data_IF_614558080738
#
_entry.id   IF_614558080738
#
_cell.length_a   1.000
_cell.length_b   1.000
_cell.length_c   1.000
_cell.angle_alpha   90.00
_cell.angle_beta   90.00
_cell.angle_gamma   90.00
#
_symmetry.space_group_name_H-M   'P 1'
#
loop_
_entity.id
_entity.type
_entity.pdbx_description
1 polymer ?
#
# COMPACT_ATOMS: atom_id res chain seq x y z
N UNK A 1 -27.17 -6.44 -22.11
CA UNK A 1 -26.30 -6.48 -20.60
C UNK A 1 -26.02 -5.03 -20.50
N UNK A 2 -26.12 -4.34 -19.21
CA UNK A 2 -26.07 -3.06 -18.89
C UNK A 2 -24.49 -3.25 -18.20
N UNK A 3 -23.44 -2.38 -18.76
CA UNK A 3 -22.25 -2.48 -18.22
C UNK A 3 -22.36 -1.56 -17.31
N UNK A 4 -22.54 -2.10 -15.68
CA UNK A 4 -22.20 -1.32 -15.06
C UNK A 4 -20.76 -0.41 -14.59
N UNK A 5 -21.25 1.02 -14.82
CA UNK A 5 -20.41 2.04 -14.91
C UNK A 5 -18.76 1.20 -13.90
N UNK A 6 -17.88 1.60 -13.55
CA UNK A 6 -17.02 1.57 -12.87
C UNK A 6 -16.81 2.11 -11.22
N UNK A 7 -17.04 1.94 -10.44
CA UNK A 7 -17.20 2.66 -9.10
C UNK A 7 -15.95 3.97 -8.91
N UNK A 8 -15.85 5.14 -8.93
CA UNK A 8 -14.86 6.00 -9.17
C UNK A 8 -14.38 6.09 -7.91
N UNK A 9 -13.11 6.22 -7.46
CA UNK A 9 -12.42 6.19 -6.87
C UNK A 9 -12.09 7.67 -6.09
N UNK A 10 -12.50 7.48 -4.96
CA UNK A 10 -12.53 8.97 -4.43
C UNK A 10 -11.71 10.07 -4.42
N UNK A 11 -12.19 11.21 -4.77
CA UNK A 11 -10.96 11.93 -5.02
C UNK A 11 -9.86 12.67 -4.19
N UNK A 12 -10.51 12.35 -2.63
CA UNK A 12 -9.67 12.12 -1.60
C UNK A 12 -8.66 11.08 -1.21
N UNK A 13 -8.71 9.99 -1.80
CA UNK A 13 -8.07 8.84 -2.07
C UNK A 13 -6.96 9.25 -2.84
N UNK A 14 -6.78 10.15 -4.01
CA UNK A 14 -5.82 10.29 -4.56
C UNK A 14 -5.23 11.66 -5.11
N UNK A 15 -5.69 12.98 -3.85
CA UNK A 15 -5.23 14.15 -3.26
C UNK A 15 -4.13 13.33 -2.64
N UNK A 16 -4.71 12.55 -1.36
CA UNK A 16 -3.81 11.95 -0.19
C UNK A 16 -2.50 11.42 -0.83
N UNK A 17 -2.93 10.75 -1.85
CA UNK A 17 -1.60 10.04 -2.89
C UNK A 17 -0.75 11.20 -3.33
N UNK A 18 -1.21 11.82 -3.82
CA UNK A 18 -0.38 13.66 -3.95
C UNK A 18 0.20 14.14 -3.18
N UNK A 19 0.11 14.16 -1.94
CA UNK A 19 0.53 14.73 -1.01
C UNK A 19 1.59 14.39 -0.32
N UNK A 20 2.46 12.93 -1.02
CA UNK A 20 3.49 12.57 -0.72
C UNK A 20 4.56 13.42 -1.07
N UNK A 21 4.98 14.54 -0.85
CA UNK A 21 5.71 15.78 -1.61
C UNK A 21 7.09 15.52 -1.76
N UNK A 22 7.68 14.50 -0.80
CA UNK A 22 9.54 14.21 -0.03
C UNK A 22 9.42 13.27 -1.13
N UNK A 23 9.36 13.17 -2.37
CA UNK A 23 9.97 11.62 -3.21
C UNK A 23 10.54 12.36 -4.18
N UNK A 24 11.81 11.65 -4.22
CA UNK A 24 12.18 11.56 -6.00
C UNK A 24 11.71 11.69 -6.81
N UNK A 25 11.87 11.98 -8.04
CA UNK A 25 11.78 11.92 -9.07
C UNK A 25 10.89 10.43 -9.74
N UNK A 26 11.53 9.55 -9.78
CA UNK A 26 11.38 8.01 -9.88
C UNK A 26 10.16 7.74 -9.28
N UNK A 27 10.33 7.85 -7.75
CA UNK A 27 8.92 7.56 -7.09
C UNK A 27 7.71 8.59 -6.90
N UNK A 28 7.99 9.65 -7.34
CA UNK A 28 7.12 10.48 -7.88
C UNK A 28 6.00 10.11 -9.33
N UNK A 29 6.93 9.80 -10.32
CA UNK A 29 7.01 8.82 -11.16
C UNK A 29 5.64 7.86 -11.55
N UNK A 30 6.52 6.99 -10.28
CA UNK A 30 6.14 5.56 -10.34
C UNK A 30 4.31 5.67 -9.71
N UNK A 31 4.20 6.39 -8.45
CA UNK A 31 2.94 6.79 -7.86
C UNK A 31 2.11 7.37 -9.00
N UNK A 32 2.41 8.65 -9.54
CA UNK A 32 1.80 9.31 -10.84
C UNK A 32 1.24 7.97 -11.42
N UNK A 33 1.85 7.03 -12.09
CA UNK A 33 1.71 6.02 -13.40
C UNK A 33 0.52 4.72 -12.30
N UNK A 34 0.89 4.66 -11.01
CA UNK A 34 0.31 3.56 -10.79
C UNK A 34 -1.47 4.28 -10.25
N UNK A 35 -1.42 5.52 -9.75
CA UNK A 35 -2.48 6.24 -9.28
C UNK A 35 -3.41 6.44 -10.62
N UNK A 36 -2.88 6.68 -12.08
CA UNK A 36 -3.49 6.88 -13.19
C UNK A 36 -4.29 5.33 -13.69
N UNK A 37 -3.50 4.34 -13.40
CA UNK A 37 -4.08 3.23 -13.16
C UNK A 37 -5.22 2.88 -12.64
N UNK A 38 -5.05 2.94 -10.95
CA UNK A 38 -6.21 2.58 -10.58
C UNK A 38 -7.30 3.57 -10.61
N UNK A 39 -7.14 4.88 -10.93
CA UNK A 39 -8.73 5.54 -12.03
C UNK A 39 -9.08 5.21 -13.24
N UNK A 40 -8.02 4.51 -13.71
CA UNK A 40 -9.23 4.24 -15.19
C UNK A 40 -9.48 2.52 -14.75
N UNK A 41 -9.21 1.88 -14.32
CA UNK A 41 -9.38 0.45 -13.24
C UNK A 41 -10.97 0.71 -12.34
N UNK A 42 -10.78 1.95 -12.01
CA UNK A 42 -11.91 1.77 -10.77
C UNK A 42 -11.30 0.66 -9.60
N UNK A 43 -13.04 0.97 -8.81
CA UNK A 43 -12.62 0.34 -7.37
C UNK A 43 -13.41 -1.09 -7.86
N UNK A 44 -12.80 -1.95 -7.19
CA UNK A 44 -13.17 -3.36 -7.96
C UNK A 44 -14.88 -3.86 -7.53
N UNK A 45 -15.32 -4.69 -7.89
CA UNK A 45 -16.94 -5.09 -7.63
C UNK A 45 -17.43 -6.19 -7.22
N UNK A 46 -18.27 -6.33 -6.64
CA UNK A 46 -18.59 -8.16 -6.25
C UNK A 46 -18.63 -8.94 -7.17
N UNK A 47 -19.14 -8.05 -8.81
CA UNK A 47 -19.21 -9.16 -9.70
C UNK A 47 -17.85 -9.25 -10.37
N UNK A 48 -16.98 -9.26 -9.98
CA UNK A 48 -15.66 -9.04 -10.46
C UNK A 48 -14.98 -10.53 -10.50
N UNK A 49 -14.53 -11.74 -11.13
CA UNK A 49 -14.06 -12.97 -10.83
C UNK A 49 -12.94 -12.82 -9.68
N UNK A 50 -12.25 -12.19 -9.32
CA UNK A 50 -11.09 -12.07 -8.20
C UNK A 50 -11.96 -11.88 -6.91
N UNK A 51 -13.45 -10.94 -7.05
CA UNK A 51 -13.90 -10.38 -5.51
C UNK A 51 -15.27 -11.49 -5.56
N UNK A 52 -15.37 -12.35 -6.45
CA UNK A 52 -16.44 -13.55 -5.69
C UNK A 52 -17.01 -13.60 -4.88
N UNK A 53 -16.07 -14.05 -4.17
CA UNK A 53 -16.28 -14.45 -2.48
C UNK A 53 -15.49 -13.14 -1.20
N UNK A 54 -15.46 -12.05 -2.02
CA UNK A 54 -14.71 -10.93 -1.19
C UNK A 54 -15.57 -9.61 -1.32
N UNK A 55 -15.52 -9.32 0.22
CA UNK A 55 -16.12 -7.62 -0.33
C UNK A 55 -15.87 -7.01 -0.71
N UNK A 56 -15.18 -6.23 -1.86
CA UNK A 56 -14.11 -5.44 -2.19
C UNK A 56 -14.46 -3.96 -1.35
N UNK A 57 -15.81 -3.61 -1.05
CA UNK A 57 -16.32 -2.54 -0.23
C UNK A 57 -15.76 -2.33 0.72
N UNK A 58 -15.44 -3.41 1.79
CA UNK A 58 -15.19 -3.24 2.91
C UNK A 58 -13.33 -2.36 2.87
N UNK A 59 -12.73 -2.78 2.01
CA UNK A 59 -11.35 -1.73 1.56
C UNK A 59 -11.48 -0.53 1.52
N UNK A 60 -12.29 -0.06 0.90
CA UNK A 60 -12.61 1.37 0.43
C UNK A 60 -13.48 2.25 1.49
N UNK A 61 -13.56 1.85 2.56
CA UNK A 61 -14.57 2.73 3.62
C UNK A 61 -13.78 4.00 3.45
N UNK A 62 -14.58 5.13 3.39
CA UNK A 62 -14.31 6.26 3.54
C UNK A 62 -13.80 7.03 5.05
N UNK A 63 -14.83 6.15 5.97
CA UNK A 63 -14.11 6.26 7.57
C UNK A 63 -13.75 5.07 8.06
N UNK A 64 -12.36 4.97 8.30
CA UNK A 64 -11.61 3.66 8.66
C UNK A 64 -11.82 4.68 10.51
N UNK A 65 -12.86 3.88 11.82
CA UNK A 65 -12.66 4.17 13.04
C UNK A 65 -11.22 3.44 13.90
N UNK A 66 -10.34 4.68 14.12
CA UNK A 66 -9.42 3.99 14.50
C UNK A 66 -9.59 3.08 15.51
N UNK A 67 -9.08 1.98 15.22
CA UNK A 67 -9.08 0.74 16.36
C UNK A 67 -8.39 0.85 17.75
N UNK A 68 -8.87 1.04 18.54
CA UNK A 68 -8.67 0.80 20.36
C UNK A 68 -7.06 0.40 19.91
N UNK A 69 -6.27 1.35 21.33
CA UNK A 69 -5.04 0.23 21.53
C UNK A 69 -5.62 -1.15 21.84
N UNK A 70 -5.23 -1.96 21.23
CA UNK A 70 -5.22 -3.74 21.65
C UNK A 70 -4.44 -3.44 23.11
N UNK A 71 -4.93 -4.54 24.04
CA UNK A 71 -4.62 -4.50 25.36
C UNK A 71 -2.59 -5.45 25.01
N UNK A 72 -1.72 -4.85 25.45
CA UNK A 72 -0.31 -5.81 25.46
C UNK A 72 -0.75 -7.46 25.63
N UNK A 73 -1.06 -7.88 25.06
CA UNK A 73 -1.24 -9.39 25.00
C UNK A 73 0.15 -10.08 25.15
N UNK A 74 0.13 -10.81 25.75
CA UNK A 74 1.54 -12.18 26.15
C UNK A 74 1.96 -12.64 25.05
N UNK A 75 3.11 -12.26 24.50
CA UNK A 75 3.57 -12.96 23.25
C UNK A 75 3.69 -14.13 23.45
N UNK A 76 3.49 -14.77 22.92
CA UNK A 76 3.43 -16.43 22.82
C UNK A 76 5.03 -16.96 22.43
N UNK A 77 5.84 -16.04 21.97
CA UNK A 77 7.14 -16.18 21.24
C UNK A 77 7.91 -15.17 22.32
N UNK A 78 7.49 -15.09 23.47
CA UNK A 78 8.73 -13.98 24.11
C UNK A 78 10.07 -14.64 24.18
N UNK A 79 10.08 -16.20 24.32
CA UNK A 79 11.54 -16.94 24.84
C UNK A 79 11.97 -17.28 23.53
N UNK A 80 11.65 -16.63 22.41
CA UNK A 80 12.13 -16.86 20.89
C UNK A 80 13.27 -15.90 20.85
N UNK A 81 14.04 -16.17 20.00
CA UNK A 81 15.57 -14.72 19.52
C UNK A 81 14.33 -14.43 18.23
N UNK A 82 14.19 -13.40 17.75
CA UNK A 82 13.19 -12.54 17.29
C UNK A 82 13.89 -11.15 17.13
N UNK A 83 13.47 -10.27 15.95
CA UNK A 83 13.33 -9.04 15.64
C UNK A 83 12.04 -8.51 15.22
N UNK A 84 11.66 -7.91 16.19
CA UNK A 84 10.60 -7.49 16.48
C UNK A 84 10.58 -5.97 15.43
N UNK A 85 9.23 -5.48 14.70
CA UNK A 85 9.22 -4.14 13.89
C UNK A 85 7.72 -3.68 14.22
N UNK A 86 7.47 -2.96 15.22
CA UNK A 86 5.95 -3.01 15.48
C UNK A 86 5.21 -1.66 14.85
N UNK A 87 4.03 -1.83 14.66
CA UNK A 87 2.99 -0.81 13.54
C UNK A 87 2.30 -0.49 14.74
N UNK A 88 2.38 0.85 14.95
CA UNK A 88 0.54 1.19 15.74
C UNK A 88 -0.15 2.18 14.87
N UNK A 89 -1.54 1.94 14.57
CA UNK A 89 -2.05 2.64 13.62
C UNK A 89 -1.23 2.91 12.32
N UNK A 90 -0.92 2.06 11.32
CA UNK A 90 -0.26 1.98 10.58
C UNK A 90 1.07 3.02 10.35
N UNK A 91 1.69 3.77 11.84
CA UNK A 91 2.81 3.80 11.82
C UNK A 91 3.75 3.11 12.42
N UNK A 92 4.84 3.51 12.38
CA UNK A 92 6.48 2.58 12.62
C UNK A 92 6.58 3.01 14.48
N UNK A 93 6.09 2.11 15.76
CA UNK A 93 5.83 2.38 16.75
C UNK A 93 7.68 2.77 17.36
N UNK A 94 8.73 2.33 16.72
CA UNK A 94 9.68 3.26 17.04
C UNK A 94 10.52 4.02 16.30
N UNK A 95 11.63 4.64 16.72
CA UNK A 95 12.07 5.76 16.10
C UNK A 95 13.27 5.24 14.90
N UNK A 96 13.78 4.18 15.56
CA UNK A 96 14.90 3.23 15.08
C UNK A 96 14.40 1.92 14.46
N UNK A 97 14.89 1.49 13.06
CA UNK A 97 14.78 0.03 12.66
C UNK A 97 15.71 -0.62 13.20
N UNK A 98 15.28 -2.01 13.81
CA UNK A 98 16.33 -2.99 14.63
C UNK A 98 17.55 -3.63 13.32
N UNK A 99 18.33 -3.21 13.62
CA UNK A 99 20.08 -3.83 12.86
C UNK A 99 20.13 -5.43 12.94
N UNK A 100 19.99 -6.08 11.69
CA UNK A 100 20.07 -7.68 11.21
C UNK A 100 21.33 -7.87 10.56
N UNK A 101 22.16 -8.47 10.84
CA UNK A 101 23.48 -9.12 10.20
C UNK A 101 22.89 -9.43 8.55
N UNK A 102 23.62 -9.22 7.70
CA UNK A 102 23.66 -9.30 6.38
C UNK A 102 21.74 -8.42 5.64
N UNK A 103 21.29 -8.27 6.54
CA UNK A 103 19.65 -7.25 6.41
C UNK A 103 20.26 -5.92 6.56
N UNK A 104 19.75 -5.74 5.19
CA UNK A 104 18.74 -3.86 5.37
C UNK A 104 17.81 -3.51 5.45
N UNK A 105 17.32 -2.96 6.95
CA UNK A 105 15.64 -2.99 6.64
C UNK A 105 15.79 -1.08 6.78
N UNK A 106 14.88 -0.62 6.05
CA UNK A 106 14.83 0.53 5.53
C UNK A 106 13.61 1.09 5.78
N UNK A 107 13.00 2.56 5.89
CA UNK A 107 11.51 2.72 5.35
C UNK A 107 11.52 2.82 3.98
N UNK A 108 10.01 3.11 3.24
CA UNK A 108 10.21 3.08 1.81
C UNK A 108 10.06 4.47 1.99
N UNK A 109 9.67 5.59 2.92
CA UNK A 109 9.54 6.81 2.56
C UNK A 109 11.26 7.68 2.35
N UNK A 110 11.85 6.95 3.59
CA UNK A 110 13.73 7.38 3.18
C UNK A 110 13.81 7.10 1.79
N UNK A 111 13.69 5.90 1.21
CA UNK A 111 14.08 5.05 0.02
C UNK A 111 13.55 5.97 -1.03
N UNK A 112 12.16 6.42 -1.00
CA UNK A 112 11.69 7.56 -2.15
C UNK A 112 12.01 8.79 -2.18
N UNK A 113 12.93 8.94 -1.11
CA UNK A 113 13.26 10.43 -0.52
C UNK A 113 14.55 10.71 -1.68
N UNK A 114 15.37 9.30 -2.12
CA UNK A 114 16.83 8.99 -2.72
C UNK A 114 16.40 9.53 -4.31
N UNK A 115 17.28 9.84 -4.94
CA UNK A 115 17.14 9.98 -6.28
C UNK A 115 17.86 8.56 -6.50
N UNK A 116 18.88 8.10 -6.00
CA UNK A 116 19.31 6.70 -6.77
C UNK A 116 18.97 5.93 -5.48
N UNK A 117 18.17 4.83 -5.92
CA UNK A 117 18.05 3.78 -4.94
C UNK A 117 17.54 2.73 -5.65
N UNK A 118 17.88 1.34 -4.98
CA UNK A 118 17.87 -0.04 -5.81
C UNK A 118 16.43 -0.15 -5.64
N UNK A 119 15.74 0.01 -4.76
CA UNK A 119 13.91 0.21 -4.08
C UNK A 119 12.94 0.88 -5.84
N UNK A 120 13.68 1.32 -6.75
CA UNK A 120 13.39 1.67 -8.13
C UNK A 120 13.25 1.10 -9.24
N UNK A 121 13.94 -0.39 -8.86
CA UNK A 121 13.61 -1.33 -9.10
C UNK A 121 12.92 -2.07 -9.38
N UNK A 122 11.95 -2.48 -8.46
CA UNK A 122 11.18 -3.34 -7.87
C UNK A 122 10.03 -2.74 -7.66
N UNK A 123 10.02 -1.49 -7.19
CA UNK A 123 8.48 -0.58 -6.68
C UNK A 123 7.85 -0.61 -7.69
N UNK A 124 6.62 -1.28 -7.76
CA UNK A 124 5.57 -1.17 -8.40
C UNK A 124 5.43 -2.57 -9.74
N UNK A 125 6.69 -3.29 -9.50
CA UNK A 125 6.71 -4.31 -10.95
C UNK A 125 5.86 -5.37 -10.88
N UNK A 126 5.87 -5.58 -9.42
CA UNK A 126 5.19 -6.74 -9.05
C UNK A 126 3.52 -6.68 -9.29
N UNK A 127 3.31 -5.89 -8.74
CA UNK A 127 1.66 -5.33 -9.51
C UNK A 127 1.58 -5.39 -10.99
N UNK A 128 2.72 -4.94 -12.00
CA UNK A 128 2.36 -4.33 -13.05
C UNK A 128 2.56 -6.04 -13.63
N UNK A 129 3.38 -6.85 -13.43
CA UNK A 129 3.43 -7.97 -13.38
C UNK A 129 2.03 -8.99 -13.49
N UNK A 130 1.57 -8.77 -12.39
CA UNK A 130 0.19 -9.39 -12.18
C UNK A 130 -0.99 -8.64 -13.17
N UNK A 131 -1.25 -7.97 -13.98
CA UNK A 131 -1.62 -7.25 -14.18
C UNK A 131 -2.80 -8.20 -15.59
N UNK A 132 -1.97 -8.88 -16.07
CA UNK A 132 -2.86 -9.58 -17.47
C UNK A 132 -2.85 -11.59 -16.86
N UNK A 133 -4.52 -11.51 -16.59
CA UNK A 133 -5.51 -11.20 -17.74
C UNK A 133 -6.47 -10.01 -16.51
N UNK A 134 -5.90 -9.94 -15.58
CA UNK A 134 -6.80 -9.58 -13.87
C UNK A 134 -6.43 -8.15 -13.86
N UNK A 135 -7.12 -7.01 -14.07
CA UNK A 135 -7.23 -5.49 -13.53
C UNK A 135 -6.76 -5.62 -12.08
N UNK A 136 -5.48 -5.01 -11.39
CA UNK A 136 -5.80 -4.84 -9.58
C UNK A 136 -6.00 -3.82 -9.46
N UNK A 137 -6.70 -3.17 -9.19
CA UNK A 137 -6.90 -1.36 -9.16
C UNK A 137 -6.51 -0.95 -7.50
N UNK A 138 -6.85 -2.30 -6.45
CA UNK A 138 -6.18 -1.90 -4.96
C UNK A 138 -5.34 -1.76 -5.11
N UNK A 139 -4.19 -2.65 -5.95
CA UNK A 139 -2.83 -2.83 -5.53
C UNK A 139 -2.01 -1.46 -6.14
N UNK A 140 -2.63 -1.26 -7.52
CA UNK A 140 -2.37 0.21 -7.88
C UNK A 140 -2.32 0.95 -7.13
N UNK A 141 -3.73 1.49 -6.21
CA UNK A 141 -4.00 2.41 -5.14
C UNK A 141 -2.77 2.52 -4.26
N UNK A 142 -2.50 1.11 -3.86
CA UNK A 142 -1.52 0.62 -3.13
C UNK A 142 -0.33 1.24 -3.19
N UNK A 143 0.41 1.40 -4.37
CA UNK A 143 1.42 1.72 -5.23
C UNK A 143 1.31 2.97 -4.95
N UNK A 144 0.45 3.71 -5.26
CA UNK A 144 0.42 5.26 -5.38
C UNK A 144 0.53 5.95 -4.08
N UNK A 145 -0.01 4.94 -3.15
CA UNK A 145 -0.17 5.35 -1.58
C UNK A 145 0.79 5.09 -0.45
N UNK A 146 1.55 4.00 -0.94
CA UNK A 146 3.03 3.35 -0.06
C UNK A 146 3.79 4.59 0.37
N UNK A 147 4.22 4.78 1.62
CA UNK A 147 4.94 5.73 2.35
C UNK A 147 5.50 4.77 3.52
#
# INVERSE_FOLDING_TARGET
>A
MVASSPKLISDRALHDAELISNSGAWAKNARQSASARAQEQGLPQRRDEYWKYTRPDLFVQKNVALIPQARPEISIFADQMKTEIEFKNAKLAADDLPEIDNCKIESLSNACALDLHWVQDIYGKLELAGQNPVKRSLAALNTAMAT
#
